data_IF_816037676218
#
_entry.id   IF_816037676218
#
_cell.length_a   1.000
_cell.length_b   1.000
_cell.length_c   1.000
_cell.angle_alpha   90.00
_cell.angle_beta   90.00
_cell.angle_gamma   90.00
#
_symmetry.space_group_name_H-M   'P 1'
#
loop_
_entity.id
_entity.type
_entity.pdbx_description
1 polymer ?
#
# COMPACT_ATOMS: atom_id res chain seq x y z
N UNK A 1 -2.97 19.16 -4.23
CA UNK A 1 -2.42 18.22 -3.10
C UNK A 1 -1.91 17.33 -3.27
N UNK A 2 -1.62 16.47 -4.18
CA UNK A 2 -0.97 15.69 -4.86
C UNK A 2 -1.00 14.28 -3.97
N UNK A 3 -2.01 13.89 -3.14
CA UNK A 3 -2.30 12.63 -1.74
C UNK A 3 -1.61 12.98 -0.81
N UNK A 4 -0.53 14.26 -1.02
CA UNK A 4 0.99 14.15 0.21
C UNK A 4 0.01 14.70 1.75
N UNK A 5 0.67 14.47 2.73
CA UNK A 5 0.20 14.72 4.09
C UNK A 5 1.50 14.87 4.32
N UNK A 6 2.05 15.90 5.08
CA UNK A 6 3.46 16.02 5.72
C UNK A 6 2.83 17.19 6.52
N UNK A 7 4.04 16.59 8.30
CA UNK A 7 3.43 18.15 9.39
C UNK A 7 5.30 18.64 9.47
N UNK A 8 5.23 19.65 9.60
CA UNK A 8 7.35 19.84 10.24
C UNK A 8 7.31 19.45 11.80
N UNK A 9 7.73 19.87 12.30
CA UNK A 9 8.38 19.33 13.69
C UNK A 9 7.16 20.07 14.86
N UNK A 10 6.56 20.98 14.48
CA UNK A 10 5.75 21.71 15.21
C UNK A 10 4.18 21.16 15.24
N UNK A 11 4.00 20.28 14.28
CA UNK A 11 2.97 19.42 14.34
C UNK A 11 2.23 20.35 12.49
N UNK A 12 2.31 21.59 12.21
CA UNK A 12 2.03 22.10 10.91
C UNK A 12 2.22 21.69 9.62
N UNK A 13 0.88 21.75 9.11
CA UNK A 13 1.01 21.04 7.68
C UNK A 13 1.64 21.92 6.72
N UNK A 14 2.55 21.23 6.08
CA UNK A 14 3.88 21.72 5.32
C UNK A 14 3.82 21.40 3.82
N UNK A 15 2.93 20.73 3.40
CA UNK A 15 2.68 20.65 1.98
C UNK A 15 2.82 22.07 1.61
N UNK A 16 3.60 22.21 0.02
CA UNK A 16 3.43 23.36 -0.70
C UNK A 16 2.17 23.17 -1.57
N UNK A 17 1.38 24.09 -2.15
CA UNK A 17 -0.02 24.00 -2.84
C UNK A 17 0.99 23.83 -4.18
N UNK A 18 0.28 22.78 -4.97
CA UNK A 18 1.18 22.33 -6.58
C UNK A 18 0.37 23.78 -7.33
N UNK A 19 0.93 23.85 -8.55
CA UNK A 19 0.61 24.70 -9.47
C UNK A 19 -0.60 24.62 -10.08
N UNK A 20 -1.79 24.24 -9.75
CA UNK A 20 -2.94 24.42 -10.51
C UNK A 20 -3.71 25.12 -10.33
N UNK A 21 -3.99 25.55 -11.72
CA UNK A 21 -5.21 26.37 -12.25
C UNK A 21 -6.81 25.80 -11.91
N UNK A 22 -7.43 26.13 -11.27
CA UNK A 22 -8.46 25.74 -10.87
C UNK A 22 -8.67 23.96 -10.22
N UNK A 23 -7.97 24.07 -9.18
CA UNK A 23 -8.19 22.40 -8.79
C UNK A 23 -9.06 21.91 -8.59
N UNK A 24 -9.71 20.61 -8.80
CA UNK A 24 -11.12 20.06 -7.99
C UNK A 24 -10.69 19.49 -6.26
N UNK A 25 -10.80 20.48 -5.32
CA UNK A 25 -10.24 19.98 -4.25
C UNK A 25 -11.24 19.09 -3.47
N UNK A 26 -12.37 19.00 -3.81
CA UNK A 26 -13.24 17.59 -3.41
C UNK A 26 -14.29 17.19 -4.25
N UNK A 27 -14.33 16.20 -4.91
CA UNK A 27 -15.16 15.46 -5.34
C UNK A 27 -16.25 15.11 -5.05
N UNK A 28 -17.20 15.94 -4.26
CA UNK A 28 -18.20 15.58 -3.82
C UNK A 28 -19.23 14.38 -4.40
N UNK A 29 -18.98 14.66 -5.92
CA UNK A 29 -20.08 13.75 -6.37
C UNK A 29 -19.35 11.83 -6.26
N UNK A 30 -18.35 12.18 -6.63
CA UNK A 30 -17.33 10.75 -6.29
C UNK A 30 -17.59 10.53 -4.56
N UNK A 31 -17.71 11.50 -3.91
CA UNK A 31 -17.64 10.67 -2.28
C UNK A 31 -19.12 10.50 -1.99
N UNK A 32 -20.04 10.98 -2.59
CA UNK A 32 -21.18 10.76 -2.34
C UNK A 32 -21.44 9.53 -2.95
N UNK A 33 -21.60 8.80 -3.97
CA UNK A 33 -20.79 7.27 -4.69
C UNK A 33 -20.88 6.27 -3.79
N UNK A 34 -19.67 6.93 -2.86
CA UNK A 34 -19.10 5.68 -2.54
C UNK A 34 -19.71 5.69 -1.08
N UNK A 35 -19.86 6.52 -0.66
CA UNK A 35 -20.82 6.92 1.09
C UNK A 35 -21.89 6.10 0.64
N UNK A 36 -22.79 5.81 -0.35
CA UNK A 36 -23.72 5.36 -1.26
C UNK A 36 -23.60 3.94 -1.30
N UNK A 37 -22.74 3.30 -1.99
CA UNK A 37 -21.83 2.39 -2.08
C UNK A 37 -21.86 1.78 -0.03
N UNK A 38 -21.08 2.20 0.21
CA UNK A 38 -20.46 1.98 2.18
C UNK A 38 -22.15 1.41 2.61
N UNK A 39 -22.96 1.97 2.42
CA UNK A 39 -24.15 2.54 3.12
C UNK A 39 -25.10 1.02 2.51
N UNK A 40 -24.72 0.54 1.23
CA UNK A 40 -25.33 -0.59 0.75
C UNK A 40 -25.16 -1.55 1.12
N UNK A 41 -24.05 -1.76 1.38
CA UNK A 41 -23.00 -2.98 1.90
C UNK A 41 -22.89 -3.34 2.79
N UNK A 42 -22.18 -4.46 3.57
CA UNK A 42 -21.93 -5.17 4.62
C UNK A 42 -20.05 -4.66 4.82
N UNK A 43 -19.90 -2.96 4.73
CA UNK A 43 -18.39 -2.58 4.97
C UNK A 43 -18.30 -2.20 6.31
N UNK A 44 -17.55 -3.10 6.87
CA UNK A 44 -16.82 -3.31 8.37
C UNK A 44 -15.62 -1.92 8.23
N UNK A 45 -15.30 -1.30 9.03
CA UNK A 45 -14.07 -0.48 9.43
C UNK A 45 -13.34 -0.78 10.27
N UNK A 46 -12.42 -0.85 10.43
CA UNK A 46 -11.65 -2.05 11.75
C UNK A 46 -10.19 -1.00 11.93
N UNK A 47 -9.45 -0.86 13.13
CA UNK A 47 -8.26 -0.69 13.13
C UNK A 47 -7.58 -1.54 14.29
N UNK A 48 -6.87 -2.84 13.24
CA UNK A 48 -5.79 -3.30 14.75
C UNK A 48 -4.59 -4.07 13.87
N UNK A 49 -4.31 -4.82 14.30
CA UNK A 49 -3.13 -5.23 13.68
C UNK A 49 -3.42 -6.67 12.58
N UNK A 50 -3.01 -6.33 11.02
CA UNK A 50 -3.37 -7.24 10.20
C UNK A 50 -3.69 -8.58 10.69
N UNK A 51 -2.98 -9.25 11.66
CA UNK A 51 -2.99 -10.73 12.16
C UNK A 51 -4.35 -11.21 12.55
N UNK A 52 -4.93 -10.01 13.50
CA UNK A 52 -6.28 -10.56 13.90
C UNK A 52 -7.09 -10.78 12.83
N UNK A 53 -7.28 -10.41 11.79
CA UNK A 53 -8.12 -10.94 10.51
C UNK A 53 -7.94 -12.34 10.80
N UNK A 54 -7.28 -13.34 11.32
CA UNK A 54 -7.17 -14.81 10.86
C UNK A 54 -8.10 -15.43 11.73
N UNK A 55 -8.86 -14.51 12.79
CA UNK A 55 -10.17 -15.37 13.74
C UNK A 55 -11.37 -15.27 12.69
N UNK A 56 -11.38 -14.01 11.93
CA UNK A 56 -12.69 -14.11 11.08
C UNK A 56 -12.46 -14.55 10.00
N UNK A 57 -11.60 -15.04 9.03
CA UNK A 57 -10.89 -15.52 7.52
C UNK A 57 -11.33 -16.57 7.73
N UNK A 58 -12.06 -17.30 6.40
CA UNK A 58 -12.45 -18.44 5.66
C UNK A 58 -11.99 -19.17 4.73
N UNK A 59 -12.33 -20.39 4.52
CA UNK A 59 -11.32 -20.90 2.99
C UNK A 59 -12.00 -20.25 1.78
N UNK A 60 -11.10 -19.71 1.18
CA UNK A 60 -11.74 -19.15 -0.20
C UNK A 60 -11.99 -17.64 -0.50
N UNK A 61 -12.01 -16.91 0.84
CA UNK A 61 -11.79 -15.44 0.81
C UNK A 61 -10.60 -15.27 0.35
N UNK A 62 -11.35 -13.71 -0.17
CA UNK A 62 -10.55 -12.62 -0.87
C UNK A 62 -9.66 -11.79 0.28
N UNK A 63 -8.08 -11.69 0.33
CA UNK A 63 -7.43 -10.82 0.93
C UNK A 63 -6.47 -9.91 0.06
N UNK A 64 -6.68 -8.86 0.24
CA UNK A 64 -5.42 -7.29 -0.48
C UNK A 64 -5.02 -7.22 0.69
N UNK A 65 -3.81 -7.10 0.66
CA UNK A 65 -2.56 -6.46 1.28
C UNK A 65 -1.52 -5.45 0.57
N UNK A 66 -2.03 -4.11 0.88
CA UNK A 66 -1.59 -3.23 0.64
C UNK A 66 -0.84 -2.53 1.47
N UNK A 67 0.65 -3.06 2.08
CA UNK A 67 1.61 -2.51 3.32
C UNK A 67 2.57 -0.94 2.59
N UNK A 68 3.07 -1.09 3.67
CA UNK A 68 4.12 0.16 3.45
C UNK A 68 5.08 -0.50 2.63
N UNK A 69 5.50 0.31 1.07
CA UNK A 69 6.55 -0.73 0.82
C UNK A 69 7.71 -0.47 0.81
N UNK A 70 8.50 -1.70 0.79
CA UNK A 70 10.05 -1.72 0.80
C UNK A 70 10.65 -0.46 0.24
N UNK A 71 11.34 0.12 1.03
CA UNK A 71 12.48 1.36 0.39
C UNK A 71 13.65 0.42 -1.10
N UNK A 72 13.05 1.70 -1.65
CA UNK A 72 13.79 1.13 -3.30
C UNK A 72 15.43 1.26 -3.11
N UNK A 73 15.71 2.57 -1.88
CA UNK A 73 17.36 2.91 -1.90
C UNK A 73 17.04 3.27 -0.53
N UNK A 74 18.18 3.42 0.13
CA UNK A 74 18.98 4.15 1.08
C UNK A 74 18.17 5.20 1.83
N UNK A 75 18.26 6.15 0.52
CA UNK A 75 17.41 7.54 1.28
C UNK A 75 16.02 7.38 0.98
N UNK A 76 15.42 6.69 0.66
CA UNK A 76 13.98 6.53 0.94
C UNK A 76 13.98 6.17 2.70
N UNK A 77 14.65 5.57 3.15
CA UNK A 77 14.70 5.16 4.38
C UNK A 77 14.02 6.34 5.36
N UNK A 78 14.25 7.47 5.29
CA UNK A 78 13.09 8.62 5.83
C UNK A 78 12.13 9.00 5.69
N UNK A 79 11.36 8.39 4.85
CA UNK A 79 9.33 8.29 4.42
C UNK A 79 9.09 7.44 5.61
N UNK A 80 9.58 7.47 7.39
CA UNK A 80 8.48 6.17 7.46
C UNK A 80 7.20 7.16 8.42
N UNK A 81 6.07 6.84 7.80
CA UNK A 81 5.66 7.54 8.34
C UNK A 81 4.87 6.90 9.38
N UNK A 82 5.61 6.36 10.32
CA UNK A 82 5.12 5.96 11.62
C UNK A 82 5.94 5.72 12.62
N UNK A 83 6.50 6.16 14.30
CA UNK A 83 7.58 6.09 14.82
C UNK A 83 7.63 4.73 15.12
N UNK A 84 7.23 3.81 14.53
CA UNK A 84 7.80 2.40 14.71
C UNK A 84 7.79 2.12 13.02
N UNK A 85 8.22 2.87 12.00
CA UNK A 85 8.57 2.47 10.98
C UNK A 85 7.59 1.14 10.48
N UNK A 86 7.16 0.55 8.94
CA UNK A 86 7.41 -0.85 8.52
C UNK A 86 8.73 -1.43 7.99
N UNK A 87 9.64 -1.94 8.86
CA UNK A 87 10.80 -2.70 9.04
C UNK A 87 11.24 -3.74 7.85
N UNK A 88 12.35 -4.20 7.90
CA UNK A 88 12.41 -5.64 7.25
C UNK A 88 12.17 -6.55 8.37
N UNK A 89 11.69 -6.56 9.74
CA UNK A 89 10.93 -7.42 10.44
C UNK A 89 9.36 -7.45 10.04
N UNK A 90 9.07 -6.36 10.07
CA UNK A 90 7.42 -6.21 9.68
C UNK A 90 7.47 -7.00 8.39
N UNK A 91 8.26 -6.63 6.71
CA UNK A 91 7.96 -7.31 5.92
C UNK A 91 8.27 -8.54 6.33
N UNK A 92 9.01 -9.65 6.56
CA UNK A 92 8.96 -10.91 6.73
C UNK A 92 8.02 -11.26 7.78
N UNK A 93 8.06 -10.22 8.61
CA UNK A 93 5.96 -11.11 9.86
C UNK A 93 5.26 -11.08 8.65
N UNK A 94 4.52 -10.16 7.84
CA UNK A 94 3.55 -9.91 6.87
C UNK A 94 3.81 -11.24 5.60
N UNK A 95 5.33 -11.68 5.31
CA UNK A 95 5.63 -12.59 4.46
C UNK A 95 5.09 -13.89 4.81
N UNK A 96 5.68 -14.06 6.38
CA UNK A 96 4.92 -15.67 7.05
C UNK A 96 3.61 -15.56 7.24
N UNK A 97 2.73 -14.73 7.13
CA UNK A 97 1.00 -14.30 7.31
C UNK A 97 0.89 -14.66 5.92
N UNK A 98 1.32 -14.44 5.22
CA UNK A 98 0.81 -14.28 3.42
C UNK A 98 0.64 -15.69 3.21
N UNK A 99 2.26 -16.85 4.03
CA UNK A 99 2.19 -17.88 3.71
C UNK A 99 0.90 -19.01 4.50
N UNK A 100 0.92 -18.51 5.76
CA UNK A 100 -0.31 -19.04 6.48
C UNK A 100 -1.59 -18.69 5.61
N UNK A 101 -2.11 -17.89 5.35
CA UNK A 101 -3.30 -17.46 4.98
C UNK A 101 -3.64 -18.61 3.22
N UNK A 102 -2.02 -18.65 2.62
CA UNK A 102 -2.22 -19.46 1.29
C UNK A 102 -2.55 -21.13 2.14
N UNK A 103 -1.90 -21.57 3.05
CA UNK A 103 -2.03 -23.18 3.78
C UNK A 103 -3.37 -22.95 4.33
N UNK A 104 -3.97 -21.78 4.41
CA UNK A 104 -5.68 -21.73 4.44
C UNK A 104 -6.65 -21.61 3.44
N UNK A 105 -5.93 -21.76 2.31
CA UNK A 105 -7.26 -21.95 0.86
C UNK A 105 -7.97 -20.04 0.90
N UNK A 106 -7.22 -19.07 0.96
CA UNK A 106 -6.95 -18.17 1.33
C UNK A 106 -6.96 -17.71 -0.20
N UNK A 107 -7.50 -16.89 -0.93
CA UNK A 107 -7.17 -15.94 -2.61
C UNK A 107 -6.23 -14.97 -1.67
N UNK A 108 -5.10 -14.35 -2.06
CA UNK A 108 -4.33 -13.48 -1.64
C UNK A 108 -3.54 -12.37 -2.95
N UNK A 109 -3.57 -11.52 -2.68
CA UNK A 109 -3.19 -10.72 -3.54
C UNK A 109 -2.48 -9.23 -2.24
N UNK A 110 -0.54 -8.96 -3.18
CA UNK A 110 -0.11 -7.82 -2.21
C UNK A 110 0.58 -7.30 -3.10
N UNK A 111 0.65 -5.78 -2.86
CA UNK A 111 1.69 -4.92 -3.79
C UNK A 111 2.37 -4.36 -2.40
N UNK A 112 3.68 -4.67 -3.35
CA UNK A 112 5.09 -3.92 -2.61
C UNK A 112 5.93 -2.93 -3.87
N UNK A 113 6.79 -2.56 -3.27
CA UNK A 113 8.33 -2.27 -4.38
C UNK A 113 8.99 -3.43 -4.83
N UNK A 114 9.20 -3.56 -6.28
CA UNK A 114 10.08 -3.97 -6.81
C UNK A 114 11.46 -4.11 -6.15
N UNK A 115 11.90 -4.99 -5.29
CA UNK A 115 12.71 -5.14 -4.78
C UNK A 115 13.57 -6.76 -5.13
N UNK A 116 14.90 -6.95 -4.67
CA UNK A 116 15.52 -8.23 -4.46
C UNK A 116 15.16 -8.76 -3.20
N UNK A 117 14.77 -8.02 -1.99
CA UNK A 117 14.45 -8.20 -1.03
C UNK A 117 13.09 -8.87 -1.09
N UNK A 118 11.81 -8.09 -1.64
CA UNK A 118 10.64 -8.46 -1.34
C UNK A 118 10.49 -9.96 -2.49
N UNK A 119 10.94 -9.83 -3.59
CA UNK A 119 11.23 -11.11 -4.28
C UNK A 119 11.52 -12.60 -3.90
N UNK A 120 12.38 -11.97 -2.79
CA UNK A 120 13.53 -13.27 -2.09
C UNK A 120 12.06 -13.80 -0.80
N UNK A 121 11.27 -12.86 -0.67
CA UNK A 121 10.69 -12.65 0.71
C UNK A 121 9.09 -13.52 -0.17
N UNK A 122 9.25 -13.69 -1.06
CA UNK A 122 7.55 -14.36 -2.01
C UNK A 122 8.13 -15.43 -2.77
N UNK A 123 9.44 -16.20 -2.89
CA UNK A 123 10.04 -16.64 -3.89
C UNK A 123 9.11 -18.11 -3.94
N UNK A 124 8.58 -18.51 -3.35
CA UNK A 124 7.95 -19.60 -3.49
C UNK A 124 6.70 -19.37 -4.21
N UNK A 125 6.37 -17.58 -4.66
CA UNK A 125 5.21 -17.66 -5.85
C UNK A 125 5.77 -17.13 -7.03
N UNK A 126 7.03 -17.05 -7.09
CA UNK A 126 7.62 -16.49 -8.26
C UNK A 126 7.01 -16.20 -9.54
N UNK A 127 6.48 -17.19 -10.06
CA UNK A 127 5.85 -17.28 -11.03
C UNK A 127 4.33 -16.77 -10.78
N UNK A 128 3.80 -15.90 -9.67
CA UNK A 128 2.84 -15.30 -9.99
C UNK A 128 3.04 -14.21 -9.05
N UNK A 129 4.10 -13.71 -9.62
CA UNK A 129 4.65 -12.48 -9.56
C UNK A 129 4.55 -11.64 -10.56
N UNK A 130 4.26 -10.33 -10.76
CA UNK A 130 3.52 -9.52 -11.79
C UNK A 130 4.33 -7.92 -11.51
N UNK A 131 5.09 -7.54 -12.48
CA UNK A 131 6.07 -6.44 -12.34
C UNK A 131 5.18 -5.57 -12.81
N UNK A 132 4.71 -4.47 -12.29
CA UNK A 132 3.97 -3.04 -13.10
C UNK A 132 5.00 -2.01 -12.96
N UNK A 133 5.11 -1.33 -14.02
CA UNK A 133 5.62 0.55 -14.32
C UNK A 133 4.92 1.32 -13.63
N UNK A 134 4.49 1.60 -12.64
CA UNK A 134 3.82 2.58 -11.86
C UNK A 134 4.46 4.30 -12.23
N UNK A 135 3.31 4.98 -12.78
CA UNK A 135 4.29 6.46 -12.68
C UNK A 135 4.05 6.98 -11.42
N UNK A 136 4.86 7.44 -11.04
CA UNK A 136 5.13 8.17 -9.62
C UNK A 136 5.16 9.60 -10.26
N UNK A 137 3.44 10.24 -9.85
CA UNK A 137 3.03 11.27 -10.79
C UNK A 137 3.20 12.87 -9.21
N UNK A 138 4.04 12.11 -8.16
CA UNK A 138 4.79 12.61 -6.99
C UNK A 138 6.03 13.27 -7.25
N UNK A 139 6.51 13.74 -7.97
CA UNK A 139 8.00 14.71 -7.88
C UNK A 139 7.63 16.26 -8.65
N UNK A 140 8.13 16.48 -7.69
CA UNK A 140 7.88 18.44 -8.17
C UNK A 140 8.86 18.45 -9.49
N UNK A 141 9.62 17.53 -9.84
CA UNK A 141 10.81 18.13 -10.85
C UNK A 141 10.42 16.85 -11.50
N UNK A 142 8.70 17.41 -12.56
CA UNK A 142 8.79 16.66 -14.17
C UNK A 142 9.85 15.78 -14.97
N UNK A 143 11.20 16.19 -14.95
CA UNK A 143 12.27 15.18 -15.76
C UNK A 143 12.63 14.56 -14.56
N UNK A 144 12.43 13.91 -13.49
CA UNK A 144 12.93 13.19 -12.51
C UNK A 144 11.68 12.24 -11.96
N UNK A 145 10.70 12.16 -12.76
CA UNK A 145 9.63 11.31 -12.78
C UNK A 145 9.60 9.89 -13.33
N UNK A 146 10.66 9.13 -12.79
CA UNK A 146 10.77 7.75 -13.43
C UNK A 146 10.10 6.52 -12.78
N UNK A 147 9.91 6.34 -13.90
CA UNK A 147 9.02 4.35 -13.86
C UNK A 147 9.39 4.08 -12.64
N UNK A 148 8.97 3.66 -11.59
CA UNK A 148 9.22 2.70 -10.47
C UNK A 148 8.67 1.47 -11.02
N UNK A 149 8.82 0.15 -10.87
CA UNK A 149 8.60 -0.92 -11.35
C UNK A 149 8.06 -1.46 -9.54
N UNK A 150 6.84 -1.52 -9.77
CA UNK A 150 6.29 -2.81 -8.59
C UNK A 150 5.39 -3.72 -8.81
N UNK A 151 5.58 -4.35 -7.87
CA UNK A 151 5.15 -5.66 -7.36
C UNK A 151 3.69 -6.03 -7.13
N UNK A 152 2.78 -6.97 -8.32
CA UNK A 152 1.64 -7.75 -7.74
C UNK A 152 1.98 -8.87 -7.30
N UNK A 153 2.05 -9.53 -5.73
CA UNK A 153 2.79 -10.87 -5.01
C UNK A 153 0.83 -11.75 -5.45
N UNK A 154 0.69 -12.47 -5.99
CA UNK A 154 -0.66 -13.30 -5.37
C UNK A 154 -0.45 -15.01 -5.54
N UNK A 155 -0.89 -15.91 -4.60
CA UNK A 155 -1.22 -17.21 -4.61
C UNK A 155 -2.04 -17.86 -5.86
N UNK A 156 -2.81 -17.37 -6.92
CA UNK A 156 -3.72 -18.29 -7.36
C UNK A 156 -3.62 -17.58 -8.76
#
# INVERSE_FOLDING_TARGET
YNDLYSVNKKGLFNVPIGNYTNPKICDIENLTRVKKIINLTKVNFETYDYQHIITKIKENDFIYFDPPYHPLNETSKFTNYSSHGFDYNQQKRLANFFYELDKRKCKILLSNSDTTFVRDLYSSFSQNIISLSALRSINSNTEKRKNHSELIIKNF
#
